data_IF_944494111236
#
_entry.id   IF_944494111236
#
_cell.length_a   1.000
_cell.length_b   1.000
_cell.length_c   1.000
_cell.angle_alpha   90.00
_cell.angle_beta   90.00
_cell.angle_gamma   90.00
#
_symmetry.space_group_name_H-M   'P 1'
#
loop_
_entity.id
_entity.type
_entity.pdbx_description
1 polymer ?
#
# COMPACT_ATOMS: atom_id res chain seq x y z
N UNK A 1 25.43 -0.16 -16.84
CA UNK A 1 24.60 0.79 -15.26
C UNK A 1 23.13 0.34 -15.36
N UNK A 2 22.49 0.13 -16.77
CA UNK A 2 21.01 -0.21 -16.13
C UNK A 2 20.40 -0.94 -15.62
N UNK A 3 20.88 -2.36 -15.85
CA UNK A 3 20.90 -3.60 -14.45
C UNK A 3 21.02 -3.56 -13.50
N UNK A 4 21.88 -2.81 -12.83
CA UNK A 4 22.23 -2.41 -11.20
C UNK A 4 21.04 -1.69 -11.09
N UNK A 5 20.58 -0.95 -11.66
CA UNK A 5 19.62 0.44 -11.60
C UNK A 5 18.34 -0.46 -11.11
N UNK A 6 17.89 -1.55 -12.48
CA UNK A 6 16.53 -2.03 -12.39
C UNK A 6 16.62 -3.00 -10.92
N UNK A 7 17.36 -3.65 -11.15
CA UNK A 7 17.90 -4.51 -9.57
C UNK A 7 17.67 -3.62 -8.14
N UNK A 8 17.65 -2.66 -8.15
CA UNK A 8 17.82 -1.54 -6.84
C UNK A 8 16.31 -0.99 -7.11
N UNK A 9 15.55 -1.38 -8.48
CA UNK A 9 14.31 -0.82 -8.11
C UNK A 9 13.54 -1.33 -7.95
N UNK A 10 13.91 -3.05 -8.55
CA UNK A 10 12.55 -4.04 -8.09
C UNK A 10 13.30 -4.71 -6.74
N UNK A 11 14.14 -4.58 -6.08
CA UNK A 11 14.09 -4.65 -4.82
C UNK A 11 13.37 -3.74 -3.84
N UNK A 12 13.20 -2.56 -4.51
CA UNK A 12 12.77 -1.61 -3.39
C UNK A 12 10.76 -1.67 -3.53
N UNK A 13 10.67 -1.85 -5.10
CA UNK A 13 9.39 -2.71 -5.09
C UNK A 13 9.45 -3.89 -4.16
N UNK A 14 9.46 -4.94 -4.16
CA UNK A 14 9.49 -6.17 -3.31
C UNK A 14 9.90 -5.83 -2.03
N UNK A 15 10.35 -4.93 -1.63
CA UNK A 15 10.72 -4.42 -0.02
C UNK A 15 9.41 -3.70 0.31
N UNK A 16 8.63 -2.77 -0.56
CA UNK A 16 7.66 -2.54 -0.17
C UNK A 16 6.34 -3.02 -0.10
N UNK A 17 6.56 -4.23 -0.33
CA UNK A 17 5.13 -5.53 -0.20
C UNK A 17 5.49 -6.08 0.74
N UNK A 18 6.67 -6.30 1.52
CA UNK A 18 7.02 -6.46 2.47
C UNK A 18 6.84 -6.08 3.62
N UNK A 19 7.18 -4.83 3.75
CA UNK A 19 6.66 -4.13 4.35
C UNK A 19 5.16 -3.78 4.79
N UNK A 20 4.48 -3.66 3.55
CA UNK A 20 3.17 -3.46 3.96
C UNK A 20 2.44 -4.44 4.24
N UNK A 21 2.91 -5.66 4.09
CA UNK A 21 2.25 -7.03 4.61
C UNK A 21 2.76 -6.86 6.39
N UNK A 22 4.21 -6.23 6.52
CA UNK A 22 4.28 -6.70 7.79
C UNK A 22 3.39 -5.96 8.50
N UNK A 23 3.01 -4.89 7.98
CA UNK A 23 2.90 -3.49 8.82
C UNK A 23 0.89 -3.53 8.90
N UNK A 24 0.47 -4.20 7.96
CA UNK A 24 -0.89 -4.96 8.22
C UNK A 24 -1.20 -5.65 9.18
N UNK A 25 0.03 -6.79 9.52
CA UNK A 25 -0.09 -7.90 10.35
C UNK A 25 -0.22 -7.65 11.78
N UNK A 26 0.93 -6.32 11.55
CA UNK A 26 1.62 -5.56 12.97
C UNK A 26 0.26 -5.19 14.22
N UNK A 27 -0.31 -4.25 12.18
CA UNK A 27 -1.69 -3.36 13.32
C UNK A 27 -3.29 -4.13 13.49
N UNK A 28 -3.08 -5.73 12.74
CA UNK A 28 -4.02 -6.49 12.95
C UNK A 28 -4.08 -7.12 14.12
N UNK A 29 -2.84 -7.17 14.49
CA UNK A 29 -2.59 -8.03 15.96
C UNK A 29 -2.37 -6.88 17.30
N UNK A 30 -1.28 -5.70 16.96
CA UNK A 30 -1.06 -4.90 18.19
C UNK A 30 -2.57 -3.76 18.34
N UNK A 31 -3.59 -3.00 17.25
CA UNK A 31 -4.24 -2.44 16.98
C UNK A 31 -5.54 -2.89 16.56
N UNK A 32 -6.35 -3.97 16.79
CA UNK A 32 -7.27 -4.43 15.90
C UNK A 32 -9.00 -3.50 16.05
N UNK A 33 -8.91 -1.90 17.32
CA UNK A 33 -9.93 -0.96 17.02
C UNK A 33 -9.65 -0.37 15.38
N UNK A 34 -8.28 -0.23 15.40
CA UNK A 34 -7.93 0.98 13.79
C UNK A 34 -8.07 -0.23 12.73
N UNK A 35 -7.70 -1.13 13.08
CA UNK A 35 -7.90 -2.36 11.81
C UNK A 35 -9.82 -2.76 11.73
N UNK A 36 -10.20 -2.37 12.33
CA UNK A 36 -11.69 -1.99 12.10
C UNK A 36 -11.94 -0.86 11.65
N UNK A 37 -11.33 0.20 12.30
CA UNK A 37 -11.89 1.07 11.18
C UNK A 37 -11.59 1.45 9.80
N UNK A 38 -10.36 0.54 9.56
CA UNK A 38 -9.86 0.70 8.18
C UNK A 38 -10.65 -0.50 7.28
N UNK A 39 -11.26 -1.35 7.88
CA UNK A 39 -11.83 -2.09 6.86
C UNK A 39 -13.62 -1.18 6.62
N UNK A 40 -13.73 -1.06 8.15
CA UNK A 40 -14.98 0.06 7.53
C UNK A 40 -14.90 1.31 6.58
N UNK A 41 -13.93 1.63 6.15
CA UNK A 41 -13.49 2.83 5.88
C UNK A 41 -13.76 1.75 4.41
N UNK A 42 -12.65 1.23 4.01
CA UNK A 42 -12.93 -0.04 3.28
C UNK A 42 -13.97 -0.48 2.31
N UNK A 43 -15.08 -1.00 3.02
CA UNK A 43 -16.02 -0.94 3.02
C UNK A 43 -17.41 0.24 2.40
N UNK A 44 -17.60 1.73 3.13
CA UNK A 44 -17.33 2.11 2.75
C UNK A 44 -17.01 2.62 1.21
N UNK A 45 -15.91 2.69 0.88
CA UNK A 45 -15.43 3.20 -0.17
C UNK A 45 -15.80 2.07 -1.21
N UNK A 46 -16.04 0.76 -0.94
CA UNK A 46 -16.78 -0.26 -1.42
C UNK A 46 -18.27 0.06 -2.08
N UNK A 47 -19.09 0.31 -0.76
CA UNK A 47 -20.26 1.02 -1.14
C UNK A 47 -20.49 2.29 -2.30
N UNK A 48 -19.69 3.18 -2.06
CA UNK A 48 -19.75 4.54 -2.44
C UNK A 48 -19.52 4.41 -4.27
N UNK A 49 -18.31 3.63 -4.82
CA UNK A 49 -18.21 2.63 -5.86
C UNK A 49 -19.55 2.36 -6.11
N UNK A 50 -19.75 1.44 -5.87
CA UNK A 50 -21.27 0.79 -6.44
C UNK A 50 -22.54 1.42 -6.42
N UNK A 51 -22.45 2.50 -5.42
CA UNK A 51 -23.72 3.78 -5.89
C UNK A 51 -23.54 4.23 -7.17
N UNK A 52 -21.95 4.51 -7.72
CA UNK A 52 -22.09 5.40 -8.61
C UNK A 52 -22.95 5.05 -10.15
N UNK A 53 -23.77 4.09 -10.09
CA UNK A 53 -24.50 3.72 -11.33
C UNK A 53 -23.88 2.78 -12.49
N UNK A 54 -22.98 1.88 -11.74
CA UNK A 54 -22.09 1.21 -12.24
C UNK A 54 -23.24 -0.02 -13.05
N UNK A 55 -23.20 -0.54 -14.59
CA UNK A 55 -24.32 -1.51 -15.34
C UNK A 55 -24.07 -2.97 -13.72
N UNK A 56 -25.10 -3.50 -13.75
CA UNK A 56 -24.77 -4.78 -13.00
C UNK A 56 -23.88 -6.18 -13.20
N UNK A 57 -23.08 -5.79 -14.30
CA UNK A 57 -22.42 -6.83 -15.04
C UNK A 57 -20.81 -6.30 -14.24
N UNK A 58 -20.80 -5.07 -13.82
CA UNK A 58 -19.78 -4.27 -13.14
C UNK A 58 -19.49 -4.39 -12.00
N UNK A 59 -20.75 -4.43 -11.32
CA UNK A 59 -20.93 -4.61 -9.76
C UNK A 59 -20.90 -5.99 -8.88
N UNK A 60 -20.76 -7.02 -10.22
CA UNK A 60 -20.36 -8.25 -9.79
C UNK A 60 -19.01 -8.76 -9.37
N UNK A 61 -18.38 -7.90 -10.88
CA UNK A 61 -16.54 -7.36 -10.63
C UNK A 61 -16.16 -6.73 -9.23
N UNK A 62 -16.71 -5.82 -9.06
CA UNK A 62 -16.80 -5.21 -7.81
C UNK A 62 -16.46 -6.13 -6.76
N UNK A 63 -17.77 -6.63 -6.55
CA UNK A 63 -18.34 -7.32 -5.55
C UNK A 63 -17.27 -8.54 -5.08
N UNK A 64 -16.76 -9.00 -6.05
CA UNK A 64 -15.63 -10.31 -6.01
C UNK A 64 -14.32 -10.25 -6.09
N UNK A 65 -14.08 -8.88 -6.78
CA UNK A 65 -12.55 -8.25 -6.42
C UNK A 65 -12.47 -7.43 -5.62
N UNK A 66 -13.02 -6.78 -5.09
CA UNK A 66 -12.94 -5.99 -4.15
C UNK A 66 -13.44 -6.86 -2.47
N UNK A 67 -12.48 -7.65 -2.03
CA UNK A 67 -12.72 -8.08 -0.62
C UNK A 67 -12.32 -7.00 0.30
N UNK A 68 -12.88 -6.33 1.14
CA UNK A 68 -12.52 -5.21 2.14
C UNK A 68 -11.22 -5.59 2.96
N UNK A 69 -10.44 -6.93 2.93
CA UNK A 69 -9.44 -6.99 3.42
C UNK A 69 -8.36 -7.05 2.12
N UNK A 70 -8.33 -7.31 1.12
CA UNK A 70 -7.87 -6.80 -0.03
C UNK A 70 -7.42 -5.27 -0.23
N UNK A 71 -8.56 -4.38 -0.26
CA UNK A 71 -8.90 -3.12 -0.29
C UNK A 71 -7.56 -2.27 0.89
N UNK A 72 -7.89 -2.96 2.33
CA UNK A 72 -7.17 -2.16 3.09
C UNK A 72 -5.74 -3.30 3.01
N UNK A 73 -5.24 -4.36 2.85
CA UNK A 73 -4.09 -4.89 2.51
C UNK A 73 -3.34 -3.75 0.81
N UNK A 74 -4.23 -3.08 0.15
CA UNK A 74 -4.10 -2.16 -0.79
C UNK A 74 -3.59 -0.57 -0.43
N UNK A 75 -4.30 -0.48 0.55
CA UNK A 75 -3.97 1.00 1.46
C UNK A 75 -2.86 0.71 2.03
N UNK A 76 -2.56 -0.45 3.09
CA UNK A 76 -1.11 -0.71 3.75
C UNK A 76 0.20 -0.58 2.91
N UNK A 77 0.07 -1.10 1.87
CA UNK A 77 0.95 -1.21 0.85
C UNK A 77 1.07 0.04 -0.16
N UNK A 78 0.19 1.08 -0.31
CA UNK A 78 0.57 2.33 -0.79
C UNK A 78 0.86 3.01 0.27
N UNK A 79 0.48 2.94 1.76
CA UNK A 79 1.63 3.41 2.70
C UNK A 79 2.54 3.08 3.09
N UNK A 80 3.10 1.70 2.62
CA UNK A 80 4.29 1.65 2.92
C UNK A 80 4.90 2.28 1.51
N UNK A 81 4.78 1.95 0.47
CA UNK A 81 5.47 2.72 -0.43
C UNK A 81 5.74 4.20 0.16
N UNK A 82 4.64 4.83 0.27
CA UNK A 82 5.00 6.27 0.61
C UNK A 82 5.91 6.41 1.87
N UNK A 83 6.08 5.98 2.97
CA UNK A 83 6.92 5.77 3.76
C UNK A 83 8.39 5.44 3.09
N UNK A 84 8.22 4.35 2.30
CA UNK A 84 9.69 3.93 1.80
C UNK A 84 10.16 5.12 0.87
N UNK A 85 9.39 5.53 -0.01
CA UNK A 85 9.59 7.00 -0.73
C UNK A 85 10.13 7.80 0.17
N UNK A 86 9.81 8.39 1.71
CA UNK A 86 10.35 8.94 2.59
C UNK A 86 11.70 8.72 2.92
N UNK A 87 11.74 7.39 3.18
CA UNK A 87 13.08 6.80 3.94
C UNK A 87 14.10 6.85 3.13
N UNK A 88 13.98 6.63 1.43
CA UNK A 88 15.01 6.13 0.31
C UNK A 88 15.15 7.66 0.07
N UNK A 89 14.14 8.42 -0.15
CA UNK A 89 14.71 9.95 -0.25
C UNK A 89 15.62 11.01 1.13
N UNK A 90 15.19 10.43 2.11
CA UNK A 90 16.22 11.17 3.10
C UNK A 90 17.31 10.24 3.15
N UNK A 91 17.64 9.32 2.50
CA UNK A 91 18.69 8.13 2.68
C UNK A 91 19.67 9.05 1.85
N UNK A 92 19.09 9.11 0.77
CA UNK A 92 19.93 9.66 -0.20
C UNK A 92 20.18 10.98 -0.28
N UNK A 93 19.59 11.94 0.63
CA UNK A 93 19.53 13.36 1.36
C UNK A 93 20.98 13.13 1.97
N UNK A 94 20.81 12.04 2.79
CA UNK A 94 22.23 12.22 3.89
C UNK A 94 23.36 11.99 3.07
N UNK A 95 22.96 10.76 2.49
CA UNK A 95 24.18 9.90 1.15
C UNK A 95 25.45 11.10 0.62
N UNK A 96 24.59 11.73 -0.16
CA UNK A 96 25.25 12.89 -1.17
C UNK A 96 25.70 13.79 0.08
N UNK A 97 25.28 14.45 1.73
CA UNK A 97 25.39 15.77 2.47
C UNK A 97 27.02 14.96 2.55
N UNK A 98 26.97 13.41 2.89
CA UNK A 98 28.06 12.75 3.50
C UNK A 98 29.42 12.77 2.55
N UNK A 99 29.10 12.42 1.28
CA UNK A 99 29.98 12.88 -0.11
C UNK A 99 30.29 14.08 -0.48
N UNK A 100 29.95 15.08 0.18
CA UNK A 100 30.20 16.09 0.13
C UNK A 100 29.76 16.64 -1.72
N UNK A 101 28.82 16.73 -1.83
CA UNK A 101 28.53 16.96 -3.19
C UNK A 101 26.97 18.18 -3.20
#
# INVERSE_FOLDING_TARGET
MIMRRLLFSTGNIFLSLILGAIAFGFVFLKYPDTMNQILDAASGLKTWLITRGLSPEYNNWIRVLLEERQLAFMGFTIAARIALSIVTGTLTWVWDTVRGN
#
